data_IF_232516075287
#
_entry.id   IF_232516075287
#
_cell.length_a   1.000
_cell.length_b   1.000
_cell.length_c   1.000
_cell.angle_alpha   90.00
_cell.angle_beta   90.00
_cell.angle_gamma   90.00
#
_symmetry.space_group_name_H-M   'P 1'
#
loop_
_entity.id
_entity.type
_entity.pdbx_description
1 polymer ?
#
# COMPACT_ATOMS: atom_id res chain seq x y z
N UNK A 1 -6.58 45.72 72.06
CA UNK A 1 -7.08 44.83 71.37
C UNK A 1 -7.17 44.41 69.94
N UNK A 2 -5.84 44.67 69.11
CA UNK A 2 -5.54 44.36 67.72
C UNK A 2 -5.73 43.12 67.40
N UNK A 3 -6.75 42.69 66.58
CA UNK A 3 -7.24 41.87 65.62
C UNK A 3 -6.28 41.63 64.32
N UNK A 4 -5.32 41.22 64.10
CA UNK A 4 -4.32 40.53 63.28
C UNK A 4 -5.43 39.68 62.12
N UNK A 5 -5.79 40.52 61.24
CA UNK A 5 -6.67 39.68 60.03
C UNK A 5 -5.69 39.09 59.01
N UNK A 6 -5.35 38.35 59.02
CA UNK A 6 -4.69 37.59 58.12
C UNK A 6 -4.83 36.75 56.95
N UNK A 7 -4.80 37.73 55.86
CA UNK A 7 -5.08 37.47 54.41
C UNK A 7 -4.59 36.01 54.04
N UNK A 8 -4.66 35.15 54.04
CA UNK A 8 -4.03 33.99 53.46
C UNK A 8 -4.36 33.65 51.53
N UNK A 9 -3.16 34.51 50.75
CA UNK A 9 -3.68 34.21 49.72
C UNK A 9 -3.03 33.09 48.87
N UNK A 10 -4.09 32.40 48.69
CA UNK A 10 -4.09 31.04 48.12
C UNK A 10 -3.91 31.08 46.36
N UNK A 11 -2.52 31.29 46.20
CA UNK A 11 -1.62 31.09 44.90
C UNK A 11 -2.38 29.82 44.16
N UNK A 12 -3.51 29.94 43.64
CA UNK A 12 -4.13 29.21 42.82
C UNK A 12 -3.69 29.09 41.35
N UNK A 13 -2.23 28.24 41.33
CA UNK A 13 -1.45 27.97 40.13
C UNK A 13 -2.24 27.37 39.75
N UNK A 14 -2.65 27.81 38.26
CA UNK A 14 -3.52 27.07 37.12
C UNK A 14 -1.81 26.52 36.26
N UNK A 15 -1.99 25.48 36.58
CA UNK A 15 -1.14 24.79 35.86
C UNK A 15 -1.96 24.16 33.96
N UNK A 16 -1.68 25.13 33.21
CA UNK A 16 -1.93 25.16 32.07
C UNK A 16 -1.02 23.66 31.78
N UNK A 17 -1.42 22.84 31.85
CA UNK A 17 -1.04 21.36 31.29
C UNK A 17 -1.41 21.59 29.03
N UNK A 18 -0.40 21.95 28.72
CA UNK A 18 -0.13 22.29 27.54
C UNK A 18 -0.28 20.63 27.05
N UNK A 19 -1.41 20.25 26.80
CA UNK A 19 -1.94 19.07 26.03
C UNK A 19 -1.48 19.77 24.33
N UNK A 20 -0.30 19.74 23.53
CA UNK A 20 0.35 19.34 22.69
C UNK A 20 0.03 18.31 22.15
N UNK A 21 -2.06 18.36 21.67
CA UNK A 21 -2.27 17.00 20.33
C UNK A 21 -0.88 17.21 20.28
N UNK A 22 -0.47 16.30 20.08
CA UNK A 22 0.13 15.45 18.99
C UNK A 22 -0.57 15.35 18.26
N UNK A 23 -1.01 16.30 17.02
CA UNK A 23 -1.63 16.18 15.35
C UNK A 23 -0.18 14.63 14.98
N UNK A 24 -1.19 13.30 15.28
CA UNK A 24 -0.87 12.48 14.41
C UNK A 24 -0.95 12.90 12.81
N UNK A 25 0.31 13.24 12.37
CA UNK A 25 0.28 13.33 11.28
C UNK A 25 -0.01 12.21 10.59
N UNK A 26 -1.65 12.48 9.95
CA UNK A 26 -1.45 11.75 8.98
C UNK A 26 -0.27 11.96 8.04
N UNK A 27 0.94 10.82 7.97
CA UNK A 27 1.93 10.89 6.75
C UNK A 27 1.23 10.22 5.95
N UNK A 28 1.01 11.41 4.84
CA UNK A 28 0.38 11.71 3.43
C UNK A 28 2.27 10.96 3.00
N UNK A 29 2.22 9.62 3.59
CA UNK A 29 3.61 8.98 2.87
C UNK A 29 2.98 8.99 1.01
N UNK A 30 3.72 9.49 0.40
CA UNK A 30 4.04 9.78 -1.17
C UNK A 30 3.32 8.19 -1.68
N UNK A 31 2.45 8.34 -2.45
CA UNK A 31 2.08 7.52 -3.31
C UNK A 31 3.09 7.04 -4.07
N UNK A 32 3.86 5.54 -3.78
CA UNK A 32 4.84 5.16 -4.46
C UNK A 32 5.09 3.41 -4.98
N UNK A 33 5.56 3.26 -5.87
CA UNK A 33 5.54 1.71 -6.62
C UNK A 33 6.83 1.63 -7.25
N UNK A 34 7.73 0.44 -6.95
CA UNK A 34 8.85 0.32 -7.49
C UNK A 34 9.03 -1.36 -7.37
N UNK A 35 9.74 -1.79 -8.60
CA UNK A 35 10.02 -3.40 -8.37
C UNK A 35 11.64 -2.92 -9.54
N UNK A 36 11.69 -5.29 -9.65
CA UNK A 36 12.40 -5.06 -10.87
C UNK A 36 12.18 -5.81 -11.75
N UNK A 37 11.94 -5.47 -13.22
CA UNK A 37 11.59 -6.63 -14.07
C UNK A 37 12.34 -7.02 -15.01
N UNK A 38 12.48 -8.53 -15.07
CA UNK A 38 13.68 -9.00 -15.56
C UNK A 38 15.21 -8.48 -15.21
N UNK A 39 15.44 -7.96 -13.97
CA UNK A 39 16.67 -7.26 -13.46
C UNK A 39 16.71 -5.97 -13.79
N UNK A 40 15.40 -5.32 -14.85
CA UNK A 40 15.75 -3.74 -15.38
C UNK A 40 14.56 -2.94 -14.52
N UNK A 41 15.07 -1.95 -13.33
CA UNK A 41 14.48 -0.82 -12.81
C UNK A 41 12.87 -0.84 -13.23
N UNK A 42 11.90 -0.86 -12.24
CA UNK A 42 10.77 0.17 -12.72
C UNK A 42 10.23 0.88 -11.56
N UNK A 43 10.07 1.85 -12.17
CA UNK A 43 9.71 3.32 -10.91
C UNK A 43 8.59 4.05 -11.58
N UNK A 44 7.31 3.58 -10.74
CA UNK A 44 5.62 4.16 -10.85
C UNK A 44 6.26 6.01 -11.37
N UNK A 45 5.65 6.61 -12.29
CA UNK A 45 5.56 8.06 -12.36
C UNK A 45 4.31 8.29 -11.48
N UNK A 46 3.24 7.45 -11.76
CA UNK A 46 1.40 7.51 -11.33
C UNK A 46 1.43 6.06 -10.77
N UNK A 47 0.60 6.42 -9.41
CA UNK A 47 0.12 5.27 -7.94
C UNK A 47 -1.46 5.28 -8.08
N UNK A 48 -2.15 4.81 -8.11
CA UNK A 48 -4.13 4.87 -7.88
C UNK A 48 -3.75 3.78 -7.06
N UNK A 49 -4.54 3.57 -5.82
CA UNK A 49 -5.16 2.49 -5.10
C UNK A 49 -6.63 2.64 -4.49
N UNK A 50 -7.25 2.04 -4.96
CA UNK A 50 -8.99 1.37 -4.72
C UNK A 50 -9.06 0.76 -4.00
N UNK A 51 -10.05 1.01 -2.67
CA UNK A 51 -10.78 -1.14 -2.34
C UNK A 51 -12.07 -0.43 -2.70
N UNK A 52 -12.16 -2.00 -3.37
CA UNK A 52 -13.69 -2.04 -4.01
C UNK A 52 -14.20 -2.68 -3.13
N UNK A 53 -15.16 -1.89 -2.35
CA UNK A 53 -15.68 -3.02 -0.84
C UNK A 53 -17.06 -3.68 -1.20
N UNK A 54 -17.20 -3.38 -2.77
CA UNK A 54 -18.32 -4.21 -3.07
C UNK A 54 -18.13 -5.55 -3.42
N UNK A 55 -16.56 -6.35 -3.52
CA UNK A 55 -16.40 -7.65 -3.80
C UNK A 55 -14.65 -7.79 -2.38
N UNK A 56 -14.51 -6.57 -2.01
CA UNK A 56 -13.53 -6.82 -0.79
C UNK A 56 -12.06 -7.05 -1.36
N UNK A 57 -11.93 -6.16 -2.13
CA UNK A 57 -10.59 -6.41 -2.87
C UNK A 57 -10.67 -4.88 -2.93
N UNK A 58 -8.57 -5.14 -2.62
CA UNK A 58 -7.81 -3.66 -2.83
C UNK A 58 -7.11 -4.29 -4.09
N UNK A 59 -7.27 -2.76 -5.15
CA UNK A 59 -6.51 -2.75 -6.30
C UNK A 59 -4.85 -1.51 -6.65
N UNK A 60 -4.19 -1.70 -6.87
CA UNK A 60 -3.33 -0.85 -6.68
C UNK A 60 -2.15 -1.09 -8.03
N UNK A 61 -2.53 0.27 -8.80
CA UNK A 61 -2.36 0.49 -10.14
C UNK A 61 -1.09 1.14 -10.01
N UNK A 62 -0.02 0.81 -11.11
CA UNK A 62 1.20 1.73 -11.00
C UNK A 62 1.58 1.74 -12.37
N UNK A 63 1.61 2.82 -12.92
CA UNK A 63 2.21 3.43 -14.38
C UNK A 63 3.50 3.69 -14.30
N UNK A 64 4.32 3.51 -15.33
CA UNK A 64 5.65 3.92 -15.55
C UNK A 64 5.42 4.57 -16.93
N UNK A 65 5.64 5.53 -17.64
CA UNK A 65 6.12 6.32 -18.83
C UNK A 65 7.95 6.22 -19.60
N UNK A 66 7.87 5.93 -20.46
CA UNK A 66 9.20 5.81 -21.24
C UNK A 66 8.70 6.41 -22.77
N UNK A 67 8.73 7.72 -22.74
CA UNK A 67 8.66 8.41 -24.42
C UNK A 67 6.86 7.95 -24.47
N UNK A 68 6.75 7.26 -25.43
CA UNK A 68 5.20 7.06 -25.99
C UNK A 68 4.54 6.09 -25.17
N UNK A 69 5.48 4.88 -25.05
CA UNK A 69 5.20 3.68 -24.15
C UNK A 69 4.45 3.75 -22.84
N UNK A 70 3.90 2.85 -22.13
CA UNK A 70 3.27 2.74 -21.11
C UNK A 70 3.74 1.30 -19.96
N UNK A 71 3.81 1.36 -19.33
CA UNK A 71 4.28 -0.42 -18.53
C UNK A 71 3.01 0.23 -17.44
N UNK A 72 2.63 -0.89 -17.29
CA UNK A 72 1.64 -1.00 -15.94
C UNK A 72 1.55 -2.08 -15.37
N UNK A 73 1.98 -2.00 -13.50
CA UNK A 73 1.82 -3.24 -12.80
C UNK A 73 0.12 -2.67 -12.02
N UNK A 74 -0.61 -3.75 -11.95
CA UNK A 74 -1.58 -4.50 -11.08
C UNK A 74 -1.26 -4.92 -10.01
N UNK A 75 -1.92 -4.70 -9.27
CA UNK A 75 -1.40 -5.77 -7.82
C UNK A 75 -3.68 -5.82 -7.23
N UNK A 76 -3.93 -6.71 -7.35
CA UNK A 76 -5.07 -6.95 -6.55
C UNK A 76 -5.54 -8.02 -5.45
N UNK A 77 -5.80 -7.63 -4.36
CA UNK A 77 -5.66 -8.41 -3.36
C UNK A 77 -6.54 -8.24 -2.36
N UNK A 78 -7.31 -9.50 -1.28
CA UNK A 78 -8.47 -9.11 -0.81
C UNK A 78 -8.12 -8.08 0.77
N UNK A 79 -9.15 -7.46 0.61
CA UNK A 79 -9.30 -6.33 2.44
C UNK A 79 -8.94 -7.12 3.39
N UNK A 80 -8.93 -8.16 3.55
CA UNK A 80 -9.20 -9.07 4.62
C UNK A 80 -7.59 -9.22 5.04
N UNK A 81 -6.94 -9.14 4.12
CA UNK A 81 -5.02 -9.17 4.07
C UNK A 81 -4.65 -8.61 5.44
N UNK A 82 -4.27 -9.12 6.32
CA UNK A 82 -3.63 -8.57 7.58
C UNK A 82 -1.89 -8.47 7.64
N UNK A 83 -2.12 -7.10 7.71
CA UNK A 83 -0.20 -6.57 8.14
C UNK A 83 0.66 -7.60 8.72
N UNK A 84 2.00 -7.89 7.96
CA UNK A 84 3.18 -8.38 8.58
C UNK A 84 2.77 -10.22 8.51
N UNK A 85 2.07 -10.46 7.53
CA UNK A 85 1.59 -11.69 6.81
C UNK A 85 2.18 -11.45 5.41
N UNK A 86 2.94 -12.93 4.90
CA UNK A 86 2.96 -13.17 3.82
C UNK A 86 1.65 -14.35 3.35
N UNK A 87 1.52 -13.66 1.53
CA UNK A 87 0.24 -14.53 1.20
C UNK A 87 0.75 -14.72 -0.35
N UNK A 88 0.30 -16.11 -0.96
CA UNK A 88 0.48 -16.10 -1.82
C UNK A 88 -0.32 -15.55 -3.19
N UNK A 89 0.43 -14.63 -3.98
CA UNK A 89 -0.15 -14.35 -5.65
C UNK A 89 0.01 -15.48 -6.46
N UNK A 90 -1.29 -15.48 -7.35
CA UNK A 90 -1.73 -16.09 -7.96
C UNK A 90 -2.02 -17.77 -7.94
N UNK A 91 -1.85 -18.68 -8.66
CA UNK A 91 -2.24 -19.97 -8.66
C UNK A 91 -3.84 -20.37 -7.77
N UNK A 92 -3.89 -21.64 -8.18
CA UNK A 92 -5.35 -21.77 -7.22
C UNK A 92 -5.32 -21.89 -5.57
N UNK A 93 -4.50 -21.61 -5.35
CA UNK A 93 -4.36 -21.09 -3.48
C UNK A 93 -4.18 -20.00 -3.29
N UNK A 94 -4.16 -18.87 -4.52
CA UNK A 94 -3.68 -17.37 -3.88
C UNK A 94 -4.55 -16.76 -2.81
N UNK A 95 -5.93 -16.96 -2.36
CA UNK A 95 -6.45 -16.61 -1.90
C UNK A 95 -7.44 -15.28 -2.24
N UNK A 96 -7.16 -14.91 -4.02
CA UNK A 96 -7.69 -14.49 -4.51
C UNK A 96 -6.48 -13.06 -5.17
N UNK A 97 -5.45 -13.32 -4.46
CA UNK A 97 -4.30 -12.23 -4.69
C UNK A 97 -3.85 -12.22 -6.25
N UNK A 98 -3.38 -11.77 -7.16
CA UNK A 98 -3.05 -11.37 -8.14
C UNK A 98 -2.44 -10.18 -8.55
N UNK A 99 -1.73 -10.42 -9.67
CA UNK A 99 -0.95 -9.44 -10.04
C UNK A 99 -0.91 -9.48 -11.65
N UNK A 100 -1.00 -8.11 -12.33
CA UNK A 100 -0.93 -8.09 -14.10
C UNK A 100 -0.15 -7.37 -14.09
N UNK A 101 0.89 -7.55 -15.18
CA UNK A 101 1.57 -6.55 -15.90
C UNK A 101 1.50 -6.57 -17.50
N UNK A 102 1.77 -4.97 -17.74
CA UNK A 102 1.53 -5.00 -19.26
C UNK A 102 2.89 -3.88 -19.81
N UNK A 103 3.25 -4.25 -20.71
CA UNK A 103 4.56 -3.38 -22.00
C UNK A 103 3.80 -4.29 -22.91
N UNK A 104 3.85 -2.89 -24.02
CA UNK A 104 4.06 -2.96 -25.31
C UNK A 104 2.97 -3.55 -26.00
N UNK A 105 2.10 -3.93 -25.63
CA UNK A 105 0.77 -4.57 -25.86
C UNK A 105 0.58 -5.81 -25.56
N UNK A 106 1.83 -6.57 -25.06
CA UNK A 106 1.52 -7.90 -24.28
C UNK A 106 0.89 -7.66 -22.53
N UNK A 107 0.28 -8.60 -22.48
CA UNK A 107 -0.60 -9.16 -21.30
C UNK A 107 0.06 -10.23 -20.61
N UNK A 108 0.68 -10.29 -19.22
CA UNK A 108 1.25 -11.32 -18.56
C UNK A 108 0.33 -11.33 -16.92
N UNK A 109 -0.15 -12.16 -16.39
CA UNK A 109 -0.93 -12.65 -15.96
C UNK A 109 -0.41 -13.11 -14.16
N UNK A 110 -0.53 -13.27 -13.55
CA UNK A 110 -0.13 -14.23 -12.47
C UNK A 110 -0.98 -14.89 -11.57
N UNK A 111 -2.09 -14.77 -12.37
CA UNK A 111 -3.77 -15.73 -12.03
C UNK A 111 -3.92 -16.86 -13.39
N UNK A 112 -4.35 -18.12 -12.65
CA UNK A 112 -5.10 -19.43 -13.70
C UNK A 112 -4.51 -20.08 -14.60
N UNK A 113 -2.42 -19.53 -14.06
CA UNK A 113 -1.79 -20.54 -15.06
C UNK A 113 -0.77 -21.13 -14.76
N UNK A 114 -0.78 -22.21 -15.78
CA UNK A 114 0.55 -23.25 -14.56
C UNK A 114 2.29 -22.36 -14.64
N UNK A 115 3.14 -22.64 -13.70
CA UNK A 115 4.25 -22.03 -13.42
C UNK A 115 4.44 -20.79 -12.99
N UNK A 116 2.86 -19.83 -12.74
CA UNK A 116 3.02 -18.42 -12.02
C UNK A 116 2.76 -18.56 -10.49
N UNK A 117 3.81 -17.85 -9.83
CA UNK A 117 3.82 -17.78 -8.71
C UNK A 117 4.40 -16.55 -8.14
N UNK A 118 3.82 -15.98 -6.89
CA UNK A 118 4.20 -14.93 -6.36
C UNK A 118 4.09 -14.85 -4.93
N UNK A 119 4.54 -13.82 -4.25
CA UNK A 119 3.89 -13.70 -2.70
C UNK A 119 3.33 -12.04 -2.44
N UNK A 120 2.38 -11.86 -1.69
CA UNK A 120 2.43 -10.09 -1.05
C UNK A 120 2.77 -10.69 0.23
N UNK A 121 3.22 -9.33 0.75
CA UNK A 121 3.41 -9.14 2.53
C UNK A 121 2.52 -7.47 2.86
N UNK A 122 1.82 -7.44 2.91
CA UNK A 122 1.35 -5.60 3.75
C UNK A 122 2.14 -5.45 4.68
N UNK A 123 2.83 -4.18 4.82
CA UNK A 123 3.49 -3.64 5.61
C UNK A 123 2.64 -2.67 6.27
N UNK A 124 1.68 -2.06 6.05
CA UNK A 124 1.13 -1.43 6.89
C UNK A 124 -0.24 -1.52 6.15
N UNK A 125 -1.45 -1.23 7.21
CA UNK A 125 -2.85 -1.11 6.51
C UNK A 125 -3.52 -0.20 7.80
N UNK A 126 -4.30 1.25 7.58
CA UNK A 126 -4.84 1.86 7.96
C UNK A 126 -5.76 2.53 7.44
N UNK A 127 -6.63 1.57 7.65
CA UNK A 127 -8.11 1.73 6.84
C UNK A 127 -9.17 3.70 7.21
N UNK A 128 -8.06 4.21 8.24
CA UNK A 128 -8.60 5.75 9.28
C UNK A 128 -8.24 6.35 8.19
N UNK A 129 -7.07 6.31 8.04
CA UNK A 129 -6.25 7.30 6.72
C UNK A 129 -6.45 6.99 5.64
N UNK A 130 -6.53 5.86 5.05
CA UNK A 130 -6.77 5.13 3.98
C UNK A 130 -5.40 4.90 2.81
N UNK A 131 -5.06 4.08 3.62
CA UNK A 131 -3.44 4.26 3.82
C UNK A 131 -2.83 2.36 3.67
N UNK A 132 -2.27 2.13 2.28
CA UNK A 132 -1.66 0.75 2.74
C UNK A 132 -0.35 0.30 2.12
N UNK A 133 0.41 -0.23 2.67
CA UNK A 133 1.89 -0.23 1.63
C UNK A 133 1.93 -1.81 2.02
N UNK A 134 3.12 -2.58 0.99
CA UNK A 134 3.74 -3.35 1.32
C UNK A 134 4.85 -4.05 0.14
N UNK A 135 4.94 -5.25 0.38
CA UNK A 135 6.08 -5.85 -0.48
C UNK A 135 5.84 -6.88 -1.37
N UNK A 136 5.92 -6.85 -2.57
CA UNK A 136 5.69 -8.23 -3.26
C UNK A 136 6.83 -8.50 -4.42
N UNK A 137 6.49 -10.28 -4.65
CA UNK A 137 7.37 -10.64 -5.91
C UNK A 137 6.19 -11.27 -6.74
N UNK A 138 6.42 -11.82 -7.91
CA UNK A 138 5.83 -12.44 -9.00
C UNK A 138 6.73 -12.64 -10.17
N UNK A 139 6.11 -14.35 -10.65
CA UNK A 139 6.18 -14.50 -11.25
C UNK A 139 4.94 -14.55 -12.84
N UNK A 140 4.67 -14.12 -13.61
CA UNK A 140 3.93 -13.88 -14.35
C UNK A 140 4.18 -14.63 -15.92
N UNK A 141 3.09 -14.94 -16.34
CA UNK A 141 3.06 -15.58 -17.77
C UNK A 141 2.31 -14.68 -18.95
N UNK A 142 2.43 -14.32 -20.18
CA UNK A 142 1.96 -14.32 -21.27
C UNK A 142 1.06 -14.91 -21.96
N UNK A 143 0.09 -14.73 -22.57
CA UNK A 143 -0.70 -15.47 -23.21
C UNK A 143 0.23 -16.53 -24.20
N UNK A 144 1.24 -15.82 -24.93
CA UNK A 144 2.27 -16.81 -25.85
C UNK A 144 2.96 -17.64 -24.64
N UNK A 145 2.81 -17.64 -23.68
CA UNK A 145 3.90 -18.59 -22.63
C UNK A 145 5.12 -17.88 -22.31
N UNK A 146 5.53 -16.68 -23.17
CA UNK A 146 6.43 -15.55 -22.34
C UNK A 146 6.30 -15.53 -20.75
N UNK A 147 7.25 -15.40 -19.97
CA UNK A 147 7.55 -15.53 -18.51
C UNK A 147 7.95 -13.92 -18.09
N UNK A 148 7.82 -13.23 -17.17
CA UNK A 148 9.06 -12.27 -16.44
C UNK A 148 8.41 -12.29 -15.32
N UNK A 149 9.85 -11.98 -14.71
CA UNK A 149 10.42 -11.95 -12.70
C UNK A 149 10.30 -11.06 -12.36
N UNK A 150 9.12 -10.75 -11.34
CA UNK A 150 8.90 -9.16 -10.80
C UNK A 150 10.00 -9.50 -9.64
N UNK A 151 10.76 -8.68 -8.92
CA UNK A 151 11.79 -8.93 -7.75
C UNK A 151 11.33 -7.73 -6.99
N UNK A 152 11.87 -7.44 -5.72
CA UNK A 152 11.87 -6.24 -4.77
C UNK A 152 10.88 -5.25 -5.16
N UNK A 153 9.89 -6.34 -5.32
CA UNK A 153 8.36 -5.31 -5.13
C UNK A 153 8.12 -4.44 -4.20
N UNK A 154 7.85 -3.04 -3.74
CA UNK A 154 7.32 -2.23 -3.08
C UNK A 154 6.22 -1.55 -3.15
N UNK A 155 4.81 -1.04 -2.43
CA UNK A 155 4.23 -0.14 -2.86
C UNK A 155 4.00 1.04 -1.44
N UNK A 156 3.67 2.11 -2.01
CA UNK A 156 2.56 2.30 -1.02
C UNK A 156 1.59 3.54 -1.56
N UNK A 157 0.10 3.17 -1.49
CA UNK A 157 -0.91 4.30 -1.65
C UNK A 157 -1.52 4.71 -0.92
N UNK A 158 -2.50 5.90 -0.79
CA UNK A 158 -3.35 6.32 -0.34
C UNK A 158 -4.46 5.74 -1.44
N UNK A 159 -5.50 5.10 -0.65
CA UNK A 159 -6.85 4.33 -1.55
C UNK A 159 -8.22 5.02 -1.35
N UNK A 160 -8.76 5.47 -2.92
CA UNK A 160 -10.24 5.72 -2.50
C UNK A 160 -11.35 4.35 -2.10
N UNK A 161 -12.66 4.72 -1.45
CA UNK A 161 -13.27 3.44 -1.39
C UNK A 161 -14.84 3.53 -2.11
N UNK A 162 -14.61 2.24 -2.96
CA UNK A 162 -16.05 2.61 -4.40
C UNK A 162 -16.76 1.64 -4.31
#
# INVERSE_FOLDING_TARGET
MKLFLKTSYVLLAIVFTNMTACKKNSSNAPNSFSATINNNSFQASGVIGVDITSIYTFDILATQHSGSDSTVIELSFPDTLTVNKTYDIGGSNSGGAFGTYYDGGLWYLTAYRSGVSGSITLTSLDKSSHFVAGNFTGVAKSTAGDSIVLNNGKFSSNYTQQ
#
